data_IF_649429516554
#
_entry.id   IF_649429516554
#
_cell.length_a   1.000
_cell.length_b   1.000
_cell.length_c   1.000
_cell.angle_alpha   90.00
_cell.angle_beta   90.00
_cell.angle_gamma   90.00
#
_symmetry.space_group_name_H-M   'P 1'
#
loop_
_entity.id
_entity.type
_entity.pdbx_description
1 polymer ?
#
# COMPACT_ATOMS: atom_id res chain seq x y z
N UNK A 1 -6.50 13.84 15.09
CA UNK A 1 -6.13 14.58 13.70
C UNK A 1 -5.62 12.57 13.11
N UNK A 2 -6.77 12.18 12.67
CA UNK A 2 -6.48 10.62 12.02
C UNK A 2 -5.94 10.62 10.93
N UNK A 3 -4.73 9.98 10.31
CA UNK A 3 -3.81 10.07 9.90
C UNK A 3 -4.26 9.08 8.02
N UNK A 4 -5.95 9.49 7.65
CA UNK A 4 -6.02 8.68 6.50
C UNK A 4 -6.39 9.59 5.55
N UNK A 5 -6.53 10.59 5.41
CA UNK A 5 -6.87 11.80 4.59
C UNK A 5 -6.04 12.12 3.87
N UNK A 6 -4.90 11.52 3.67
CA UNK A 6 -3.77 12.02 2.57
C UNK A 6 -3.22 10.85 1.90
N UNK A 7 -3.43 9.46 1.94
CA UNK A 7 -2.25 8.57 1.01
C UNK A 7 -3.03 9.13 -0.42
N UNK A 8 -1.39 9.64 -1.19
CA UNK A 8 -1.99 9.92 -1.94
C UNK A 8 -1.37 8.13 -2.82
N UNK A 9 -0.39 7.56 -2.48
CA UNK A 9 0.28 6.20 -3.17
C UNK A 9 0.68 5.68 -2.12
N UNK A 10 1.39 4.54 -2.79
CA UNK A 10 1.86 3.30 -2.24
C UNK A 10 3.03 2.74 -2.84
N UNK A 11 4.22 3.01 -2.32
CA UNK A 11 5.55 2.68 -2.79
C UNK A 11 6.03 1.33 -2.49
N UNK A 12 6.04 0.34 -3.63
CA UNK A 12 6.40 -0.62 -3.25
C UNK A 12 7.32 -1.21 -4.60
N UNK A 13 8.57 -2.03 -4.24
CA UNK A 13 9.24 -2.57 -5.12
C UNK A 13 9.92 -1.64 -6.34
N UNK A 14 10.19 -0.68 -5.68
CA UNK A 14 10.63 1.19 -6.66
C UNK A 14 9.36 1.39 -7.38
N UNK A 15 8.25 0.96 -7.58
CA UNK A 15 6.91 1.41 -8.11
C UNK A 15 6.36 2.21 -7.01
N UNK A 16 5.65 3.07 -7.91
CA UNK A 16 3.98 3.53 -7.10
C UNK A 16 2.68 3.17 -7.84
N UNK A 17 2.04 2.60 -6.56
CA UNK A 17 0.38 2.49 -7.07
C UNK A 17 -0.11 2.76 -6.15
N UNK A 18 -1.06 3.10 -6.88
CA UNK A 18 -2.72 3.48 -6.21
C UNK A 18 -3.12 2.44 -5.22
N UNK A 19 -4.36 3.24 -4.59
CA UNK A 19 -5.04 2.07 -3.30
C UNK A 19 -5.60 0.46 -3.74
N UNK A 20 -6.26 0.95 -4.84
CA UNK A 20 -6.52 -0.43 -5.54
C UNK A 20 -5.89 -1.52 -5.58
N UNK A 21 -4.85 -0.93 -6.74
CA UNK A 21 -4.07 -1.60 -7.62
C UNK A 21 -3.09 -2.35 -6.14
N UNK A 22 -2.48 -1.97 -5.35
CA UNK A 22 -1.71 -2.69 -4.18
C UNK A 22 -2.32 -3.12 -3.55
N UNK A 23 -3.66 -2.75 -3.17
CA UNK A 23 -4.39 -3.65 -2.38
C UNK A 23 -4.49 -5.23 -3.45
N UNK A 24 -5.59 -4.93 -4.23
CA UNK A 24 -5.58 -6.28 -4.99
C UNK A 24 -4.33 -7.35 -5.34
N UNK A 25 -2.86 -6.57 -5.49
CA UNK A 25 -1.48 -7.14 -5.31
C UNK A 25 -1.68 -8.35 -3.96
N UNK A 26 -1.79 -7.54 -3.01
CA UNK A 26 -2.01 -8.07 -1.47
C UNK A 26 -2.97 -9.48 -1.18
N UNK A 27 -3.98 -8.95 -1.80
CA UNK A 27 -5.20 -9.98 -1.73
C UNK A 27 -5.06 -11.49 -2.60
N UNK A 28 -4.23 -10.95 -3.63
CA UNK A 28 -4.44 -12.35 -4.56
C UNK A 28 -3.22 -12.97 -4.06
N UNK A 29 -1.76 -12.30 -3.35
CA UNK A 29 -1.08 -12.83 -2.75
C UNK A 29 -0.86 -14.04 -1.31
N UNK A 30 -2.20 -13.12 -0.76
CA UNK A 30 -1.85 -13.71 1.02
C UNK A 30 -3.51 -13.87 1.42
N UNK A 31 -4.24 -13.56 0.89
CA UNK A 31 -5.54 -13.74 1.39
C UNK A 31 -7.06 -13.84 0.59
N UNK A 32 -7.37 -14.93 0.45
CA UNK A 32 -8.36 -15.40 -0.48
C UNK A 32 -9.42 -15.32 1.35
N UNK A 33 -9.88 -14.44 1.53
CA UNK A 33 -10.27 -14.64 3.14
C UNK A 33 -11.50 -13.44 3.48
N UNK A 34 -11.09 -12.78 2.82
CA UNK A 34 -12.55 -11.83 2.93
C UNK A 34 -13.78 -12.04 2.32
N UNK A 35 -15.16 -12.00 2.77
CA UNK A 35 -16.46 -12.45 2.36
C UNK A 35 -16.77 -10.88 1.33
N UNK A 36 -16.01 -9.86 1.77
CA UNK A 36 -16.10 -8.21 1.05
C UNK A 36 -15.43 -7.40 0.63
N UNK A 37 -14.82 -6.87 0.09
CA UNK A 37 -13.67 -6.03 -0.14
C UNK A 37 -13.15 -5.33 0.71
N UNK A 38 -12.34 -5.26 1.79
CA UNK A 38 -12.21 -4.41 2.43
C UNK A 38 -11.20 -3.22 2.32
N UNK A 39 -10.92 -2.21 3.07
CA UNK A 39 -9.93 -1.41 2.57
C UNK A 39 -8.59 -1.64 2.59
N UNK A 40 -7.81 -0.80 1.70
CA UNK A 40 -6.23 -0.68 1.34
C UNK A 40 -6.04 -1.24 3.20
N UNK A 41 -5.83 0.12 3.55
CA UNK A 41 -5.22 0.42 5.29
C UNK A 41 -5.73 -1.50 5.61
N UNK A 42 -7.01 -1.74 5.76
CA UNK A 42 -7.34 -3.12 6.49
C UNK A 42 -6.49 -3.92 5.87
N UNK A 43 -6.71 -4.36 4.83
CA UNK A 43 -5.75 -5.28 4.29
C UNK A 43 -4.29 -5.42 4.38
N UNK A 44 -3.67 -3.98 4.27
CA UNK A 44 -2.36 -3.95 4.66
C UNK A 44 -1.48 -4.50 6.05
N UNK A 45 -2.90 -3.85 7.73
CA UNK A 45 -2.88 -4.01 8.42
C UNK A 45 -2.52 -5.74 8.76
N UNK A 46 -3.49 -6.27 7.98
CA UNK A 46 -3.58 -7.81 8.20
C UNK A 46 -2.29 -8.55 7.76
N UNK A 47 -2.09 -8.25 6.31
CA UNK A 47 -0.74 -8.86 5.88
C UNK A 47 0.60 -8.55 6.76
N UNK A 48 0.63 -7.42 6.87
CA UNK A 48 1.61 -6.71 7.66
C UNK A 48 1.91 -7.61 9.55
N UNK A 49 0.41 -7.51 9.85
CA UNK A 49 0.41 -8.50 11.03
C UNK A 49 1.06 -9.95 11.09
N UNK A 50 0.64 -10.75 9.59
CA UNK A 50 0.89 -12.07 9.57
C UNK A 50 2.22 -12.09 9.02
N UNK A 51 3.13 -11.38 8.44
CA UNK A 51 4.25 -11.30 7.96
C UNK A 51 5.39 -11.18 8.97
N UNK A 52 4.93 -10.34 10.37
CA UNK A 52 5.52 -9.70 11.47
C UNK A 52 6.69 -9.04 11.13
N UNK A 53 5.79 -7.71 9.95
CA UNK A 53 6.01 -6.61 9.65
C UNK A 53 5.34 -5.47 10.79
N UNK A 54 6.16 -4.53 11.29
CA UNK A 54 5.68 -3.44 12.08
C UNK A 54 5.31 -2.00 10.85
N UNK A 55 4.23 -1.99 10.68
CA UNK A 55 3.86 -1.12 9.39
C UNK A 55 4.38 0.65 9.91
N UNK A 56 4.45 0.70 11.75
CA UNK A 56 4.96 2.00 12.15
C UNK A 56 6.15 2.08 12.51
N UNK A 57 7.29 1.58 12.06
CA UNK A 57 8.11 1.74 12.44
C UNK A 57 9.09 1.16 10.63
N UNK A 58 9.30 2.45 10.09
CA UNK A 58 9.50 2.58 8.91
C UNK A 58 11.02 2.04 8.51
N UNK A 59 11.81 1.61 9.67
CA UNK A 59 13.36 0.92 9.40
C UNK A 59 12.68 -0.80 9.63
N UNK A 60 11.44 -0.93 10.08
CA UNK A 60 11.34 -2.08 10.13
C UNK A 60 11.26 -3.20 8.77
N UNK A 61 11.21 -2.10 7.33
CA UNK A 61 11.19 -3.33 6.66
C UNK A 61 11.05 -2.34 5.12
N UNK A 62 11.69 -2.87 4.22
CA UNK A 62 12.07 -1.93 2.60
C UNK A 62 11.22 -2.62 2.14
N UNK A 63 10.83 -1.53 0.97
CA UNK A 63 9.73 -1.24 -0.10
C UNK A 63 9.44 -2.44 -1.13
N UNK A 64 10.58 -3.33 -0.83
CA UNK A 64 10.64 -4.51 -1.60
C UNK A 64 10.00 -6.09 -0.41
N UNK A 65 9.56 -5.78 0.16
CA UNK A 65 9.06 -6.56 1.06
C UNK A 65 7.77 -6.22 1.40
N UNK A 66 7.13 -5.06 1.66
CA UNK A 66 5.92 -4.50 1.93
C UNK A 66 5.59 -2.91 1.47
N UNK A 67 4.66 -2.52 1.45
CA UNK A 67 4.35 -1.23 0.52
C UNK A 67 4.43 -0.19 1.73
N UNK A 68 5.15 0.94 1.55
CA UNK A 68 5.11 1.97 2.47
C UNK A 68 4.21 3.21 2.32
N UNK A 69 2.84 3.88 3.14
CA UNK A 69 2.54 4.78 2.12
C UNK A 69 3.12 6.19 2.24
N UNK A 70 2.57 6.87 1.03
CA UNK A 70 2.87 7.86 0.51
C UNK A 70 2.15 9.21 0.68
N UNK A 71 2.36 9.69 1.56
CA UNK A 71 1.30 11.57 1.78
C UNK A 71 1.50 12.05 0.51
N UNK A 72 0.27 13.05 0.47
CA UNK A 72 0.05 13.58 -1.10
C UNK A 72 0.60 14.81 -0.93
N UNK A 73 1.88 15.18 0.05
CA UNK A 73 2.77 16.41 -0.20
C UNK A 73 3.97 15.85 -0.87
N UNK A 74 3.98 14.79 -1.16
CA UNK A 74 5.16 14.17 -1.68
C UNK A 74 5.24 14.17 -3.05
N UNK A 75 5.90 14.62 -4.01
CA UNK A 75 5.92 14.50 -5.08
C UNK A 75 6.40 13.55 -5.52
N UNK A 76 6.07 12.85 -7.01
CA UNK A 76 6.27 12.01 -7.73
C UNK A 76 7.33 12.64 -8.97
N UNK A 77 7.93 12.17 -9.50
CA UNK A 77 8.45 11.81 -10.72
C UNK A 77 7.39 11.00 -11.80
N UNK A 78 6.61 9.92 -11.41
CA UNK A 78 5.73 9.21 -11.65
C UNK A 78 4.31 9.48 -11.76
N UNK A 79 3.93 9.89 -13.18
CA UNK A 79 2.69 10.98 -12.98
C UNK A 79 1.18 9.49 -12.93
N UNK A 80 1.67 8.66 -12.90
CA UNK A 80 0.38 8.02 -12.26
C UNK A 80 0.69 6.01 -12.13
N UNK A 81 -0.26 5.28 -11.61
CA UNK A 81 0.43 3.82 -11.13
C UNK A 81 0.52 3.35 -11.69
N UNK A 82 1.80 2.76 -11.50
CA UNK A 82 2.71 1.27 -12.00
C UNK A 82 1.53 0.51 -12.54
N UNK A 83 0.44 0.12 -12.25
CA UNK A 83 -0.08 -1.23 -12.90
C UNK A 83 -1.13 -0.37 -13.71
N UNK A 84 -2.07 0.22 -13.30
CA UNK A 84 -3.49 0.95 -14.10
C UNK A 84 -2.97 2.56 -14.82
N UNK A 85 -2.22 2.72 -14.95
CA UNK A 85 -1.74 3.48 -15.33
C UNK A 85 -2.85 4.74 -15.17
N UNK A 86 -3.33 4.72 -14.33
CA UNK A 86 -4.47 6.17 -13.55
C UNK A 86 -3.67 7.16 -13.05
N UNK A 87 -4.36 8.56 -12.99
CA UNK A 87 -3.29 9.61 -12.25
C UNK A 87 -2.70 9.12 -10.25
N UNK A 88 -1.78 8.97 -10.00
CA UNK A 88 -1.94 9.75 -8.73
C UNK A 88 -2.00 10.45 -8.37
#
# INVERSE_FOLDING_TARGET
MTATENVSAYYFGEEAYCSDCIKELFITSDLNLFAEWPSTEHVLNVVAERRGINRFDENSYSTYRFPKVMPSDERFDSEGCYRCQEPL
#
